data_IF_796458967833
#
_entry.id   IF_796458967833
#
_cell.length_a   1.000
_cell.length_b   1.000
_cell.length_c   1.000
_cell.angle_alpha   90.00
_cell.angle_beta   90.00
_cell.angle_gamma   90.00
#
_symmetry.space_group_name_H-M   'P 1'
#
loop_
_entity.id
_entity.type
_entity.pdbx_description
1 polymer ?
#
# COMPACT_ATOMS: atom_id res chain seq x y z
N UNK A 1 -26.64 41.11 25.16
CA UNK A 1 -25.90 40.80 23.43
C UNK A 1 -24.97 39.49 23.74
N UNK A 2 -25.11 38.35 23.06
CA UNK A 2 -24.02 37.43 22.75
C UNK A 2 -22.95 37.96 21.37
N UNK A 3 -21.82 38.46 21.87
CA UNK A 3 -20.68 38.47 20.78
C UNK A 3 -20.23 36.87 20.37
N UNK A 4 -20.83 36.15 19.45
CA UNK A 4 -20.40 35.03 18.75
C UNK A 4 -19.15 35.31 18.34
N UNK A 5 -18.36 34.12 19.20
CA UNK A 5 -16.62 33.89 18.53
C UNK A 5 -16.78 33.98 17.12
N UNK A 6 -16.01 34.48 16.25
CA UNK A 6 -15.57 34.01 14.54
C UNK A 6 -14.44 33.72 14.45
N UNK A 7 -13.63 33.33 15.53
CA UNK A 7 -11.98 33.38 15.56
C UNK A 7 -12.12 31.76 15.33
N UNK A 8 -12.65 31.20 15.32
CA UNK A 8 -12.23 29.82 14.97
C UNK A 8 -12.15 29.24 13.60
N UNK A 9 -12.89 29.79 12.92
CA UNK A 9 -12.76 29.51 11.81
C UNK A 9 -11.92 29.97 10.52
N UNK A 10 -11.59 31.18 10.69
CA UNK A 10 -10.16 32.08 10.16
C UNK A 10 -9.21 30.83 10.31
N UNK A 11 -8.90 30.61 11.44
CA UNK A 11 -7.95 29.88 11.92
C UNK A 11 -7.70 28.31 11.27
N UNK A 12 -8.62 28.04 11.27
CA UNK A 12 -8.80 26.62 10.45
C UNK A 12 -8.31 26.91 8.97
N UNK A 13 -9.31 28.05 8.50
CA UNK A 13 -8.59 28.19 7.21
C UNK A 13 -7.21 28.31 6.94
N UNK A 14 -6.73 29.81 7.37
CA UNK A 14 -5.35 29.80 7.36
C UNK A 14 -4.52 28.45 7.78
N UNK A 15 -4.68 27.65 8.44
CA UNK A 15 -4.22 26.18 8.92
C UNK A 15 -4.04 25.38 7.60
N UNK A 16 -5.22 25.21 6.76
CA UNK A 16 -5.85 24.29 5.13
C UNK A 16 -4.88 25.29 4.29
N UNK A 17 -4.87 26.65 4.20
CA UNK A 17 -4.34 26.99 3.41
C UNK A 17 -2.44 27.21 3.27
N UNK A 18 -2.42 27.12 4.67
CA UNK A 18 -0.72 26.73 5.02
C UNK A 18 0.19 25.75 4.65
N UNK A 19 -1.18 24.56 5.16
CA UNK A 19 -0.96 23.18 4.64
C UNK A 19 -0.92 23.09 3.36
N UNK A 20 -2.23 23.44 2.75
CA UNK A 20 -1.95 23.73 0.95
C UNK A 20 -0.41 23.93 0.49
N UNK A 21 0.04 25.05 0.93
CA UNK A 21 1.24 26.35 0.61
C UNK A 21 2.01 25.14 0.78
N UNK A 22 2.65 25.09 2.21
CA UNK A 22 3.78 23.31 2.76
C UNK A 22 3.53 22.28 1.37
N UNK A 23 2.59 21.99 0.94
CA UNK A 23 2.60 20.69 0.33
C UNK A 23 2.91 21.26 -1.29
N UNK A 24 2.32 22.61 -1.62
CA UNK A 24 2.85 23.07 -3.33
C UNK A 24 4.67 23.52 -2.80
N UNK A 25 4.96 23.69 -2.07
CA UNK A 25 6.10 24.48 -1.73
C UNK A 25 7.21 23.05 -1.51
N UNK A 26 6.58 22.05 -0.97
CA UNK A 26 7.19 20.89 -0.56
C UNK A 26 7.12 19.37 -2.19
N UNK A 27 5.89 20.23 -2.89
CA UNK A 27 5.97 19.48 -4.05
C UNK A 27 7.43 19.44 -5.40
N UNK A 28 7.89 20.71 -5.14
CA UNK A 28 8.75 20.87 -6.32
C UNK A 28 9.68 20.61 -6.52
N UNK A 29 10.33 19.39 -5.39
CA UNK A 29 11.05 18.32 -5.58
C UNK A 29 11.17 17.04 -6.46
N UNK A 30 10.08 16.84 -6.96
CA UNK A 30 9.81 15.31 -7.49
C UNK A 30 8.89 15.73 -8.78
N UNK A 31 8.68 14.75 -9.71
CA UNK A 31 8.62 14.88 -11.22
C UNK A 31 7.36 14.32 -10.53
N UNK A 32 6.44 13.97 -11.64
CA UNK A 32 4.78 13.34 -11.63
C UNK A 32 4.36 12.75 -13.14
N UNK A 33 4.86 11.42 -13.33
CA UNK A 33 4.00 11.01 -14.30
C UNK A 33 2.63 10.69 -13.59
N UNK A 34 1.36 11.09 -14.28
CA UNK A 34 0.27 11.11 -13.69
C UNK A 34 -1.00 10.23 -14.91
N UNK A 35 -1.52 9.21 -14.27
CA UNK A 35 -2.41 8.63 -14.79
C UNK A 35 -2.16 7.82 -15.93
N UNK A 36 -1.13 7.13 -15.79
CA UNK A 36 -0.47 5.64 -16.41
C UNK A 36 -0.95 5.06 -16.64
N UNK A 37 -1.56 4.07 -17.89
CA UNK A 37 -2.24 3.12 -18.01
C UNK A 37 -1.26 1.81 -17.38
N UNK A 38 -1.79 0.75 -17.05
CA UNK A 38 -0.79 -0.16 -16.67
C UNK A 38 -1.18 -1.53 -17.46
N UNK A 39 -2.45 -1.62 -17.76
CA UNK A 39 -3.01 -2.34 -18.65
C UNK A 39 -3.36 -2.14 -19.90
N UNK A 40 -2.94 -3.02 -21.30
CA UNK A 40 -3.57 -2.50 -22.60
C UNK A 40 -4.95 -1.75 -22.77
N UNK A 41 -5.26 -0.74 -23.30
CA UNK A 41 -6.14 -0.42 -23.71
C UNK A 41 -7.18 -1.35 -24.29
N UNK A 42 -6.69 -2.18 -24.96
CA UNK A 42 -7.35 -3.12 -25.79
C UNK A 42 -7.41 -4.49 -24.89
N UNK A 43 -7.32 -4.33 -23.55
CA UNK A 43 -7.59 -5.67 -22.97
C UNK A 43 -9.28 -5.79 -22.77
N UNK A 44 -9.60 -7.22 -22.77
CA UNK A 44 -11.12 -6.95 -22.66
C UNK A 44 -11.87 -6.87 -21.27
N UNK A 45 -10.67 -6.72 -20.27
CA UNK A 45 -11.02 -6.54 -18.59
C UNK A 45 -10.56 -4.70 -18.74
N UNK A 46 -10.00 -4.14 -19.43
CA UNK A 46 -9.56 -2.56 -19.13
C UNK A 46 -10.65 -1.72 -18.42
N UNK A 47 -10.55 -1.30 -17.67
CA UNK A 47 -11.01 -0.17 -16.61
C UNK A 47 -9.99 1.19 -16.66
N UNK A 48 -10.45 1.86 -17.50
CA UNK A 48 -9.79 3.37 -17.87
C UNK A 48 -9.48 4.34 -16.22
N UNK A 49 -10.24 4.28 -15.84
CA UNK A 49 -9.99 4.90 -14.04
C UNK A 49 -9.73 3.63 -13.00
N UNK A 50 -9.50 2.94 -13.59
CA UNK A 50 -8.97 1.70 -12.12
C UNK A 50 -7.30 1.36 -12.75
N UNK A 51 -6.84 1.19 -13.78
CA UNK A 51 -6.06 0.30 -14.43
C UNK A 51 -4.62 1.08 -14.75
N UNK A 52 -4.95 2.32 -13.80
CA UNK A 52 -3.78 3.61 -13.88
C UNK A 52 -3.31 3.76 -12.66
N UNK A 53 -1.53 4.43 -12.99
CA UNK A 53 -1.22 4.20 -11.77
C UNK A 53 -0.46 6.03 -11.92
N UNK A 54 0.03 6.48 -10.86
CA UNK A 54 1.06 7.89 -10.47
C UNK A 54 2.48 7.09 -10.75
N UNK A 55 3.37 7.74 -11.50
CA UNK A 55 4.78 7.47 -10.87
C UNK A 55 5.53 8.89 -10.52
N UNK A 56 6.07 9.05 -9.26
CA UNK A 56 6.95 10.15 -8.33
C UNK A 56 8.27 9.94 -8.23
N UNK A 57 8.72 10.36 -9.21
CA UNK A 57 10.29 10.20 -8.85
C UNK A 57 11.16 11.75 -8.38
N UNK A 58 12.63 11.29 -8.00
CA UNK A 58 13.17 12.46 -7.43
C UNK A 58 13.52 13.38 -8.61
N UNK A 59 13.80 14.52 -8.18
CA UNK A 59 14.44 15.43 -9.85
C UNK A 59 15.96 15.41 -9.94
N UNK A 60 16.53 14.64 -9.04
CA UNK A 60 18.47 14.95 -9.02
C UNK A 60 18.46 13.44 -9.65
N UNK A 61 19.46 13.57 -10.27
CA UNK A 61 20.05 12.04 -10.88
C UNK A 61 20.37 11.07 -9.64
N UNK A 62 19.90 9.69 -10.04
CA UNK A 62 19.89 8.61 -9.16
C UNK A 62 21.17 8.81 -8.88
N UNK A 63 21.96 8.07 -7.20
CA UNK A 63 23.35 7.90 -6.96
C UNK A 63 24.12 6.78 -7.26
N UNK A 64 23.18 5.91 -7.86
CA UNK A 64 24.03 4.84 -8.16
C UNK A 64 22.95 4.67 -10.05
N UNK A 65 23.99 4.35 -10.66
CA UNK A 65 23.88 4.02 -12.00
C UNK A 65 22.64 3.21 -12.07
N UNK A 66 22.26 2.22 -11.91
CA UNK A 66 21.01 1.33 -11.42
C UNK A 66 19.85 2.14 -11.36
N UNK A 67 19.72 3.29 -10.63
CA UNK A 67 18.39 3.84 -10.92
C UNK A 67 18.36 3.97 -8.60
N UNK A 68 16.88 4.70 -8.54
CA UNK A 68 16.55 5.17 -7.16
C UNK A 68 15.89 3.27 -6.69
N UNK A 69 15.94 2.82 -5.37
CA UNK A 69 14.99 2.26 -4.79
C UNK A 69 13.30 2.01 -5.38
N UNK A 70 12.09 1.54 -5.42
CA UNK A 70 10.84 1.63 -5.88
C UNK A 70 9.95 1.43 -4.72
N UNK A 71 9.17 1.80 -4.66
CA UNK A 71 7.74 1.41 -3.46
C UNK A 71 6.56 1.97 -4.60
N UNK A 72 6.25 0.46 -4.77
CA UNK A 72 4.39 0.15 -5.23
C UNK A 72 4.00 0.51 -4.09
N UNK A 73 3.01 1.40 -4.01
CA UNK A 73 1.77 1.95 -2.94
C UNK A 73 0.39 1.52 -3.06
N UNK A 74 -0.01 0.56 -2.24
CA UNK A 74 -1.28 0.26 -3.07
C UNK A 74 -2.01 0.57 -1.98
N UNK A 75 -2.92 1.65 -2.19
CA UNK A 75 -3.92 1.90 -1.11
C UNK A 75 -5.11 1.39 -0.61
N UNK A 76 -5.74 1.57 0.67
CA UNK A 76 -6.73 0.90 1.34
C UNK A 76 -8.42 1.39 1.13
N UNK A 77 -9.06 1.05 1.66
CA UNK A 77 -10.61 1.60 1.57
C UNK A 77 -11.62 0.14 1.24
N UNK A 78 -11.20 -0.55 2.50
CA UNK A 78 -12.26 -2.04 2.46
C UNK A 78 -12.71 -2.80 1.31
N UNK A 79 -11.38 -2.47 0.20
CA UNK A 79 -12.02 -3.23 -1.32
C UNK A 79 -12.70 -2.93 -2.25
N UNK A 80 -13.90 -1.93 -0.90
CA UNK A 80 -14.72 -1.20 -2.20
C UNK A 80 -14.81 0.03 -2.49
N UNK A 81 -13.68 0.67 -2.14
CA UNK A 81 -13.37 2.32 -1.94
C UNK A 81 -11.82 2.87 -2.18
N UNK A 82 -11.63 3.66 -2.26
CA UNK A 82 -10.35 4.55 -2.12
C UNK A 82 -9.68 4.68 -3.60
N UNK A 83 -8.92 5.65 -3.99
CA UNK A 83 -7.78 6.30 -5.12
C UNK A 83 -6.62 6.53 -4.94
N UNK A 84 -5.89 6.55 -5.95
CA UNK A 84 -4.40 6.76 -5.91
C UNK A 84 -4.29 7.89 -5.37
N UNK A 85 -5.10 9.16 -5.79
CA UNK A 85 -5.21 10.56 -5.49
C UNK A 85 -5.16 11.21 -4.07
N UNK A 86 -5.72 9.91 -3.44
CA UNK A 86 -6.39 10.51 -2.21
C UNK A 86 -4.31 10.60 -1.38
N UNK A 87 -3.90 9.32 -2.09
CA UNK A 87 -2.30 9.61 -0.89
C UNK A 87 -1.27 9.93 -2.15
N UNK A 88 -1.48 11.37 -2.97
CA UNK A 88 -1.04 11.83 -3.76
C UNK A 88 0.90 12.13 -2.84
N UNK A 89 0.42 12.71 -1.49
CA UNK A 89 1.52 13.16 -0.21
C UNK A 89 2.37 12.05 -0.30
N UNK A 90 2.07 10.36 -0.18
CA UNK A 90 2.96 9.77 0.12
C UNK A 90 3.85 9.80 -1.04
N UNK A 91 3.34 9.57 -2.62
CA UNK A 91 4.59 9.74 -3.73
C UNK A 91 5.49 10.82 -3.72
N UNK A 92 4.72 11.94 -3.02
CA UNK A 92 5.52 13.17 -2.85
C UNK A 92 6.86 12.83 -2.12
N UNK A 93 6.34 12.45 -0.97
CA UNK A 93 7.45 11.74 0.29
C UNK A 93 8.27 11.45 -0.64
N UNK A 94 8.14 9.93 -0.60
CA UNK A 94 9.00 8.87 -1.28
C UNK A 94 10.38 9.79 -1.43
N UNK A 95 9.67 10.39 -3.07
CA UNK A 95 10.61 11.24 -4.17
C UNK A 95 11.31 11.66 -3.78
N UNK A 96 10.85 13.05 -3.04
CA UNK A 96 11.77 13.59 -2.01
C UNK A 96 12.92 13.11 -1.32
N UNK A 97 12.86 11.89 -0.84
CA UNK A 97 13.47 10.90 0.19
C UNK A 97 14.89 10.08 -0.78
N UNK A 98 14.44 10.43 -2.24
CA UNK A 98 15.11 9.58 -2.66
C UNK A 98 14.32 7.96 -3.30
N UNK A 99 13.55 7.74 -3.17
CA UNK A 99 12.65 6.81 -3.51
C UNK A 99 11.49 7.06 -4.30
N UNK A 100 11.67 5.89 -6.10
CA UNK A 100 10.23 6.11 -6.73
C UNK A 100 9.29 5.66 -6.47
N UNK A 101 8.36 6.59 -6.46
CA UNK A 101 7.28 6.31 -5.80
C UNK A 101 6.06 5.36 -6.84
N UNK A 102 5.37 4.37 -6.98
CA UNK A 102 4.80 3.72 -7.65
C UNK A 102 3.11 3.96 -7.36
N UNK A 103 2.22 4.92 -7.41
CA UNK A 103 0.74 5.05 -6.16
C UNK A 103 -0.91 4.31 -7.56
N UNK A 104 -0.95 3.16 -7.05
CA UNK A 104 -1.59 2.46 -7.74
C UNK A 104 -3.19 2.89 -7.65
N UNK A 105 -4.16 2.43 -8.47
CA UNK A 105 -5.08 2.20 -8.27
C UNK A 105 -5.53 0.98 -8.91
N UNK A 106 -6.64 -0.13 -8.36
CA UNK A 106 -7.23 -1.51 -8.69
C UNK A 106 -8.73 -1.42 -8.92
N UNK A 107 -9.51 -2.18 -9.52
CA UNK A 107 -10.68 -2.56 -9.90
C UNK A 107 -11.39 -2.60 -8.31
N UNK A 108 -12.18 -2.07 -7.92
CA UNK A 108 -12.81 -2.06 -6.76
C UNK A 108 -14.01 -3.26 -6.62
N UNK A 109 -14.20 -3.89 -5.72
CA UNK A 109 -15.69 -4.17 -5.42
C UNK A 109 -17.04 -3.40 -5.42
N UNK A 110 -18.22 -4.16 -5.92
CA UNK A 110 -18.60 -5.08 -6.24
C UNK A 110 -18.48 -5.87 -7.62
N UNK A 111 -18.53 -5.06 -8.64
CA UNK A 111 -18.17 -5.62 -9.93
C UNK A 111 -16.85 -6.71 -10.19
N UNK A 112 -15.99 -6.88 -9.33
CA UNK A 112 -14.64 -7.72 -9.01
C UNK A 112 -14.62 -7.90 -7.67
N UNK A 113 -14.18 -9.22 -7.23
CA UNK A 113 -13.45 -9.54 -5.90
C UNK A 113 -12.29 -9.42 -6.04
N UNK A 114 -11.44 -10.02 -4.64
CA UNK A 114 -10.10 -9.69 -4.89
C UNK A 114 -9.36 -10.44 -5.39
N UNK A 115 -9.56 -11.76 -6.00
CA UNK A 115 -8.80 -12.04 -7.12
C UNK A 115 -8.63 -11.36 -7.93
N UNK A 116 -9.41 -10.74 -8.48
CA UNK A 116 -9.45 -10.02 -9.72
C UNK A 116 -8.44 -7.97 -9.01
N UNK A 117 -8.88 -7.88 -7.74
CA UNK A 117 -8.55 -6.62 -7.59
C UNK A 117 -6.22 -7.13 -7.28
N UNK A 118 -6.26 -8.21 -6.72
CA UNK A 118 -4.73 -8.90 -6.41
C UNK A 118 -4.05 -9.00 -8.20
N UNK A 119 -4.99 -9.45 -9.06
CA UNK A 119 -4.41 -9.54 -10.49
C UNK A 119 -4.49 -8.27 -10.68
N UNK A 120 -4.95 -6.99 -10.60
CA UNK A 120 -4.94 -5.94 -11.08
C UNK A 120 -3.57 -5.28 -10.38
N UNK A 121 -2.87 -5.34 -8.60
CA UNK A 121 -1.99 -5.31 -8.83
C UNK A 121 -1.16 -6.02 -9.11
N UNK A 122 -1.03 -7.21 -9.34
CA UNK A 122 0.47 -7.93 -10.16
C UNK A 122 0.45 -7.52 -11.74
N UNK A 123 -0.22 -6.81 -12.19
CA UNK A 123 -0.16 -6.26 -13.34
C UNK A 123 0.46 -5.35 -13.58
N UNK A 124 0.09 -4.45 -12.23
CA UNK A 124 0.81 -2.98 -12.34
C UNK A 124 2.35 -3.19 -11.83
N UNK A 125 3.12 -4.17 -10.83
CA UNK A 125 3.65 -4.80 -10.40
C UNK A 125 4.87 -5.48 -11.50
N UNK A 126 4.20 -6.04 -12.61
CA UNK A 126 4.69 -6.56 -13.84
C UNK A 126 4.97 -5.07 -14.36
N UNK A 127 4.35 -4.37 -15.33
CA UNK A 127 4.30 -3.38 -15.33
C UNK A 127 5.58 -1.80 -14.77
N UNK A 128 5.67 -1.68 -13.36
CA UNK A 128 6.60 -1.52 -12.55
C UNK A 128 8.02 -2.00 -12.75
N UNK A 129 8.06 -2.80 -12.91
CA UNK A 129 9.05 -3.93 -13.76
C UNK A 129 9.80 -3.73 -14.97
N UNK A 130 8.96 -3.81 -15.60
CA UNK A 130 9.09 -3.55 -17.02
C UNK A 130 9.74 -2.31 -17.44
N UNK A 131 8.72 -0.89 -16.94
CA UNK A 131 8.96 0.04 -17.00
C UNK A 131 9.61 1.53 -16.27
N UNK A 132 9.91 0.85 -15.21
CA UNK A 132 10.42 1.80 -14.12
C UNK A 132 11.83 2.71 -14.03
N UNK A 133 12.75 2.23 -15.35
CA UNK A 133 14.14 2.86 -15.39
C UNK A 133 13.40 3.93 -16.23
N UNK A 134 12.40 4.33 -16.95
CA UNK A 134 12.31 5.38 -17.78
C UNK A 134 12.10 6.51 -16.51
N UNK A 135 11.93 6.50 -15.36
CA UNK A 135 11.52 6.99 -14.05
C UNK A 135 12.64 6.96 -13.60
N UNK A 136 14.04 6.86 -13.70
CA UNK A 136 14.88 6.46 -12.71
C UNK A 136 14.96 5.11 -11.79
N UNK A 137 13.77 4.74 -11.70
CA UNK A 137 13.72 3.41 -10.48
C UNK A 137 14.33 2.47 -11.01
N UNK A 138 15.09 1.34 -10.11
CA UNK A 138 16.05 0.33 -10.16
C UNK A 138 14.77 -0.81 -10.24
N UNK A 139 14.67 -1.32 -11.15
CA UNK A 139 13.24 -3.09 -11.32
C UNK A 139 13.94 -4.00 -10.37
N UNK A 140 15.68 -3.81 -10.16
CA UNK A 140 15.80 -5.14 -9.52
C UNK A 140 15.65 -5.09 -7.62
N UNK A 141 15.53 -3.69 -7.62
CA UNK A 141 15.28 -3.18 -5.94
C UNK A 141 13.25 -2.28 -5.58
N UNK A 142 12.30 -3.12 -6.20
CA UNK A 142 11.27 -3.37 -6.03
C UNK A 142 10.57 -3.60 -4.75
N UNK A 143 10.29 -3.04 -3.81
CA UNK A 143 9.54 -2.51 -2.85
C UNK A 143 8.06 -3.05 -3.04
N UNK A 144 7.04 -3.41 -2.33
CA UNK A 144 5.78 -2.88 -1.84
C UNK A 144 5.44 -2.80 -0.54
N UNK A 145 4.17 -1.49 -0.46
CA UNK A 145 3.58 -0.88 0.66
C UNK A 145 1.76 -1.02 0.65
N UNK A 146 1.54 -1.11 1.43
CA UNK A 146 0.03 -0.93 1.65
C UNK A 146 -0.37 -0.97 2.96
N UNK A 147 -1.57 0.00 2.75
CA UNK A 147 -2.29 0.25 4.36
C UNK A 147 -3.72 -0.48 4.34
N UNK A 148 -3.67 -0.87 5.16
CA UNK A 148 -5.40 -1.36 4.81
C UNK A 148 -5.65 -2.56 4.47
N UNK A 149 -6.90 -2.63 3.80
CA UNK A 149 -7.00 -3.40 2.54
C UNK A 149 -5.75 -3.68 1.60
N UNK A 150 -4.76 -2.39 0.98
CA UNK A 150 -4.04 -2.43 0.18
C UNK A 150 -2.92 -3.32 0.89
N UNK A 151 -2.63 -3.52 2.04
CA UNK A 151 -1.71 -3.95 3.23
C UNK A 151 -2.18 -5.28 2.81
N UNK A 152 -3.18 -5.87 2.65
CA UNK A 152 -3.40 -7.28 2.28
C UNK A 152 -3.10 -7.72 0.89
N UNK A 153 -3.62 -6.85 0.01
CA UNK A 153 -2.86 -6.99 -1.35
C UNK A 153 -1.57 -6.92 -1.59
N UNK A 154 -0.40 -6.16 -0.81
CA UNK A 154 0.92 -6.12 -0.96
C UNK A 154 1.25 -7.42 -0.13
N UNK A 155 0.46 -8.03 0.77
CA UNK A 155 0.76 -9.19 1.18
C UNK A 155 0.99 -10.27 0.74
N UNK A 156 -0.29 -10.25 -0.36
CA UNK A 156 -0.49 -11.23 -1.46
C UNK A 156 0.85 -11.52 -2.49
N UNK A 157 1.06 -9.77 -2.94
CA UNK A 157 2.47 -9.47 -4.09
C UNK A 157 3.87 -10.20 -3.49
N UNK A 158 3.78 -9.86 -2.46
CA UNK A 158 5.16 -10.76 -1.46
C UNK A 158 5.21 -12.28 -1.25
N UNK A 159 3.69 -12.62 -1.18
CA UNK A 159 3.86 -13.93 -0.79
C UNK A 159 3.48 -15.01 -2.00
N UNK A 160 2.37 -14.65 -2.53
CA UNK A 160 1.98 -15.69 -3.61
C UNK A 160 2.99 -15.47 -5.34
N UNK A 161 3.07 -16.34 -5.69
CA UNK A 161 4.46 -16.84 -6.48
C UNK A 161 3.67 -17.10 -8.05
N UNK A 162 2.63 -18.06 -7.43
CA UNK A 162 1.50 -18.76 -8.78
C UNK A 162 0.75 -17.26 -9.21
N UNK A 163 0.31 -16.50 -7.84
CA UNK A 163 -0.25 -14.72 -8.37
C UNK A 163 0.42 -14.63 -9.96
N UNK A 164 1.74 -13.87 -9.23
CA UNK A 164 2.92 -13.27 -9.70
C UNK A 164 3.08 -13.87 -11.14
N UNK A 165 3.35 -15.29 -10.99
CA UNK A 165 3.14 -15.98 -12.70
C UNK A 165 2.61 -15.46 -13.54
N UNK A 166 1.66 -15.84 -13.22
CA UNK A 166 0.37 -15.85 -14.30
C UNK A 166 0.09 -14.21 -14.83
N UNK A 167 0.70 -13.24 -14.46
CA UNK A 167 0.53 -12.03 -14.69
C UNK A 167 2.36 -11.67 -15.38
N UNK A 168 3.15 -12.80 -15.79
CA UNK A 168 4.72 -12.47 -16.61
C UNK A 168 5.49 -12.27 -15.45
N UNK A 169 5.76 -12.37 -14.04
CA UNK A 169 6.32 -12.32 -13.12
C UNK A 169 6.61 -13.85 -12.44
N UNK A 170 7.86 -14.54 -13.47
CA UNK A 170 7.94 -16.15 -12.73
C UNK A 170 8.74 -16.25 -11.72
N UNK A 171 9.72 -15.08 -11.72
CA UNK A 171 9.90 -15.04 -10.02
C UNK A 171 9.73 -13.78 -9.43
N UNK A 172 9.66 -14.02 -7.95
CA UNK A 172 9.17 -13.26 -7.23
C UNK A 172 10.17 -11.65 -7.27
N UNK A 173 9.63 -10.29 -7.96
CA UNK A 173 10.68 -9.07 -7.89
C UNK A 173 10.50 -8.13 -6.53
N UNK A 174 9.84 -8.58 -5.57
CA UNK A 174 9.63 -8.30 -4.63
C UNK A 174 10.53 -7.97 -3.65
N UNK A 175 11.93 -7.31 -3.28
CA UNK A 175 12.71 -7.02 -2.20
C UNK A 175 12.00 -7.03 -0.66
N UNK A 176 11.18 -6.43 -0.75
CA UNK A 176 10.88 -6.38 0.58
C UNK A 176 9.29 -5.90 0.91
N UNK A 177 8.82 -5.93 2.61
CA UNK A 177 7.19 -5.93 2.22
C UNK A 177 6.83 -4.66 3.13
N UNK A 178 6.75 -3.52 3.43
CA UNK A 178 6.12 -2.49 3.94
C UNK A 178 4.74 -2.59 4.82
N UNK A 179 4.15 -2.92 5.81
CA UNK A 179 2.86 -3.12 6.24
C UNK A 179 2.73 -1.92 7.05
N UNK A 180 1.64 -1.07 6.67
CA UNK A 180 1.40 0.01 7.59
C UNK A 180 -0.46 -0.57 7.92
N UNK A 181 -0.48 -0.62 9.58
CA UNK A 181 -1.79 -1.44 9.69
C UNK A 181 -3.16 -2.30 8.74
N UNK A 182 -1.91 -3.61 8.11
CA UNK A 182 -3.04 -4.37 7.28
C UNK A 182 -3.82 -4.92 7.74
N UNK A 183 -4.96 -4.72 7.02
CA UNK A 183 -6.28 -5.73 6.50
C UNK A 183 -6.55 -7.04 5.66
N UNK A 184 -6.59 -8.08 6.29
CA UNK A 184 -7.11 -9.36 5.25
C UNK A 184 -5.49 -9.85 5.17
N UNK A 185 -4.56 -10.43 6.23
CA UNK A 185 -3.85 -10.85 6.37
C UNK A 185 -4.30 -12.02 6.35
N UNK A 186 -6.04 -12.59 7.52
CA UNK A 186 -6.15 -13.88 8.07
C UNK A 186 -7.75 -13.41 7.11
N UNK A 187 -8.34 -13.26 6.30
CA UNK A 187 -9.63 -13.40 5.96
C UNK A 187 -10.11 -14.54 6.11
N UNK A 188 -10.01 -15.49 5.77
CA UNK A 188 -10.29 -17.05 6.20
C UNK A 188 -11.17 -17.48 7.67
N UNK A 189 -9.76 -16.42 8.66
CA UNK A 189 -10.23 -17.01 9.75
C UNK A 189 -11.57 -15.79 10.36
N UNK A 190 -10.92 -14.68 10.12
CA UNK A 190 -11.90 -13.80 10.01
C UNK A 190 -13.23 -13.68 9.52
N UNK A 191 -13.39 -14.49 8.65
CA UNK A 191 -14.98 -14.52 8.09
C UNK A 191 -15.79 -15.58 8.15
N UNK A 192 -15.32 -16.78 8.47
CA UNK A 192 -15.25 -17.52 9.71
C UNK A 192 -16.00 -17.56 10.62
N UNK A 193 -15.48 -16.41 11.42
CA UNK A 193 -16.31 -16.02 12.80
C UNK A 193 -17.24 -15.01 13.04
N UNK A 194 -16.77 -14.18 11.76
CA UNK A 194 -17.61 -12.73 12.15
C UNK A 194 -18.22 -12.28 12.87
N UNK A 195 -17.30 -11.40 14.26
CA UNK A 195 -17.42 -12.05 15.32
C UNK A 195 -18.68 -10.14 15.68
N UNK A 196 -18.27 -9.39 14.96
CA UNK A 196 -18.52 -8.36 14.70
C UNK A 196 -19.41 -7.48 13.95
N UNK A 197 -20.17 -6.39 14.22
CA UNK A 197 -21.37 -5.97 13.83
C UNK A 197 -21.04 -5.52 12.12
N UNK A 198 -21.39 -5.65 11.21
CA UNK A 198 -21.00 -4.98 10.36
C UNK A 198 -20.43 -6.31 9.19
N UNK A 199 -19.61 -7.03 9.79
CA UNK A 199 -18.66 -8.25 9.30
C UNK A 199 -19.28 -8.68 7.87
N UNK A 200 -20.28 -8.76 7.77
CA UNK A 200 -20.85 -9.41 6.60
C UNK A 200 -20.67 -8.20 4.97
N UNK A 201 -19.93 -7.36 5.37
CA UNK A 201 -19.74 -5.92 4.15
C UNK A 201 -18.81 -6.69 3.59
N UNK A 202 -17.56 -7.24 4.22
CA UNK A 202 -16.29 -8.10 3.31
C UNK A 202 -16.98 -9.80 2.69
N UNK A 203 -18.28 -9.52 2.87
CA UNK A 203 -18.55 -10.45 2.10
C UNK A 203 -18.90 -10.26 0.22
N UNK A 204 -19.09 -8.65 0.39
CA UNK A 204 -19.13 -8.40 -1.05
C UNK A 204 -17.40 -8.33 -1.91
N UNK A 205 -16.54 -8.15 -1.27
CA UNK A 205 -15.05 -8.48 -1.86
C UNK A 205 -14.50 -9.41 -1.93
N UNK A 206 -14.64 -10.54 -0.73
CA UNK A 206 -14.44 -11.65 -1.10
C UNK A 206 -15.42 -13.15 -1.24
N UNK A 207 -16.34 -12.49 -1.25
CA UNK A 207 -17.65 -13.53 -2.15
C UNK A 207 -18.02 -14.71 -0.58
N UNK A 208 -18.74 -15.77 -1.32
CA UNK A 208 -19.30 -16.65 0.10
C UNK A 208 -18.28 -18.38 0.01
N UNK A 209 -17.53 -17.73 -0.98
CA UNK A 209 -16.74 -19.24 -0.85
C UNK A 209 -15.60 -19.16 0.21
N UNK A 210 -15.49 -20.25 1.14
CA UNK A 210 -14.63 -20.17 2.25
C UNK A 210 -13.18 -20.57 1.44
N UNK A 211 -13.42 -21.24 0.07
CA UNK A 211 -11.72 -21.46 -0.26
C UNK A 211 -11.10 -20.44 -0.71
N UNK A 212 -12.16 -19.56 -1.24
CA UNK A 212 -11.17 -18.15 -1.88
C UNK A 212 -10.73 -17.25 -0.56
N UNK A 213 -11.28 -17.21 0.40
CA UNK A 213 -11.46 -16.70 1.79
C UNK A 213 -9.59 -16.91 2.13
N UNK A 214 -9.80 -18.49 2.44
CA UNK A 214 -8.16 -19.74 1.93
C UNK A 214 -7.30 -18.35 1.22
N UNK A 215 -7.52 -18.84 0.08
CA UNK A 215 -6.44 -18.89 -1.27
C UNK A 215 -6.43 -17.28 -1.17
N UNK A 216 -7.37 -16.34 -0.86
CA UNK A 216 -6.67 -14.53 -0.47
C UNK A 216 -6.59 -14.43 0.72
N UNK A 217 -6.10 -15.12 1.71
CA UNK A 217 -5.83 -14.92 2.85
C UNK A 217 -3.49 -15.18 2.82
N UNK A 218 -2.71 -14.42 2.59
CA UNK A 218 -1.08 -14.39 2.57
C UNK A 218 -0.89 -14.86 3.61
N UNK A 219 -1.64 -15.10 4.99
CA UNK A 219 -1.04 -15.87 6.21
C UNK A 219 -0.90 -17.14 5.65
N UNK A 220 -1.56 -18.29 4.96
CA UNK A 220 -1.59 -19.49 3.99
C UNK A 220 -0.45 -19.69 3.41
N UNK A 221 0.03 -18.68 2.93
CA UNK A 221 1.20 -18.41 1.53
C UNK A 221 2.48 -18.30 1.98
N UNK A 222 3.06 -18.17 3.69
CA UNK A 222 3.76 -18.02 4.31
C UNK A 222 4.87 -19.51 4.24
N UNK A 223 6.26 -19.16 3.55
CA UNK A 223 7.00 -20.06 3.50
C UNK A 223 8.32 -19.73 3.97
N UNK A 224 9.83 -20.27 3.93
CA UNK A 224 11.17 -20.08 3.84
C UNK A 224 11.28 -19.03 2.19
N UNK A 225 12.17 -18.37 2.46
CA UNK A 225 12.66 -17.62 1.11
C UNK A 225 11.81 -16.27 0.74
N UNK A 226 10.88 -16.23 1.49
CA UNK A 226 9.91 -14.88 1.26
C UNK A 226 11.09 -13.87 1.41
N UNK A 227 10.41 -12.36 0.65
CA UNK A 227 11.06 -11.34 0.99
C UNK A 227 11.12 -11.17 2.59
N UNK A 228 11.68 -9.84 2.94
CA UNK A 228 11.56 -9.32 4.23
C UNK A 228 10.05 -8.38 4.61
N UNK A 229 9.77 -8.22 5.24
CA UNK A 229 8.10 -7.56 6.20
C UNK A 229 9.06 -7.05 7.12
N UNK A 230 8.02 -5.54 7.26
CA UNK A 230 8.23 -4.32 8.09
C UNK A 230 6.97 -4.26 8.37
N UNK A 231 6.25 -4.19 10.01
CA UNK A 231 5.51 -4.39 10.26
C UNK A 231 5.00 -2.70 11.26
N UNK A 232 4.08 -1.67 10.74
CA UNK A 232 3.50 -0.60 11.43
C UNK A 232 2.24 -0.83 12.29
N UNK A 233 1.90 -0.95 13.21
CA UNK A 233 0.10 -1.31 14.00
C UNK A 233 0.33 -0.22 14.74
N UNK A 234 -0.92 0.36 14.49
CA UNK A 234 -1.82 1.10 16.05
C UNK A 234 -1.68 0.70 16.80
N UNK A 235 -1.47 1.23 17.53
CA UNK A 235 -2.25 0.77 18.91
C UNK A 235 -3.47 0.59 19.44
N UNK A 236 -4.23 1.60 18.82
CA UNK A 236 -5.73 1.71 18.95
C UNK A 236 -6.94 1.13 18.00
N UNK A 237 -5.89 0.77 17.08
CA UNK A 237 -6.20 -0.14 15.98
C UNK A 237 -7.20 -1.26 15.90
N UNK A 238 -8.16 -1.43 15.04
CA UNK A 238 -9.48 -2.86 14.99
C UNK A 238 -8.37 -4.07 15.45
N UNK A 239 -9.14 -5.03 16.96
CA UNK A 239 -8.65 -6.17 16.78
C UNK A 239 -8.42 -7.15 16.11
N UNK A 240 -8.62 -7.23 14.92
CA UNK A 240 -8.81 -8.20 13.60
C UNK A 240 -7.75 -7.39 13.06
N UNK A 241 -6.96 -7.10 12.83
CA UNK A 241 -5.74 -6.29 12.19
C UNK A 241 -4.87 -5.98 13.11
N UNK A 242 -4.76 -5.88 14.69
CA UNK A 242 -3.97 -6.52 15.48
C UNK A 242 -3.78 -7.76 15.46
N UNK A 243 -4.73 -8.59 15.65
CA UNK A 243 -4.92 -9.93 15.68
C UNK A 243 -3.93 -10.95 14.75
N UNK A 244 -4.86 -10.23 13.34
CA UNK A 244 -4.12 -10.93 11.98
C UNK A 244 -2.43 -10.72 12.01
N UNK A 245 -2.11 -9.08 12.29
CA UNK A 245 -0.47 -8.96 11.67
C UNK A 245 -0.06 -9.65 13.21
N UNK A 246 -0.46 -10.00 14.44
CA UNK A 246 0.57 -10.39 15.22
C UNK A 246 0.97 -12.21 14.58
N UNK A 247 -0.48 -12.89 14.31
CA UNK A 247 -0.51 -14.29 13.93
C UNK A 247 0.60 -14.41 12.61
N UNK A 248 0.44 -13.81 11.68
CA UNK A 248 1.56 -13.50 10.23
C UNK A 248 2.59 -13.25 10.56
N UNK A 249 3.19 -12.80 11.59
CA UNK A 249 4.25 -12.57 12.30
C UNK A 249 4.80 -13.09 12.95
N UNK A 250 4.23 -14.09 13.82
CA UNK A 250 4.73 -15.21 14.49
C UNK A 250 4.80 -16.27 13.42
N UNK A 251 4.34 -16.72 12.08
CA UNK A 251 4.30 -17.47 11.30
C UNK A 251 5.61 -17.24 10.68
N UNK A 252 6.19 -15.82 10.39
CA UNK A 252 7.80 -15.51 9.79
C UNK A 252 8.29 -15.89 10.66
N UNK A 253 8.27 -15.60 11.78
CA UNK A 253 9.07 -15.88 12.72
C UNK A 253 9.26 -17.55 12.74
N UNK A 254 8.55 -18.29 12.47
CA UNK A 254 8.74 -19.95 12.47
C UNK A 254 9.33 -20.52 10.97
N UNK A 255 9.44 -19.23 9.82
CA UNK A 255 10.35 -19.56 8.77
C UNK A 255 11.73 -19.02 8.70
N UNK A 256 11.95 -18.34 9.89
CA UNK A 256 13.51 -17.82 10.44
C UNK A 256 13.66 -16.35 9.93
N UNK A 257 12.78 -15.79 9.64
CA UNK A 257 12.66 -14.20 9.59
C UNK A 257 12.25 -14.10 10.99
N UNK A 258 12.82 -12.41 11.07
CA UNK A 258 12.70 -11.47 12.40
C UNK A 258 12.25 -10.52 11.99
N UNK A 259 10.56 -10.25 11.19
CA UNK A 259 10.34 -8.66 10.69
C UNK A 259 10.11 -7.63 11.61
N UNK A 260 10.54 -6.72 11.93
CA UNK A 260 10.37 -5.47 12.65
C UNK A 260 8.71 -5.46 12.47
N UNK A 261 8.30 -5.25 14.33
CA UNK A 261 6.82 -5.12 14.61
C UNK A 261 6.65 -3.47 15.55
N UNK A 262 6.91 -2.82 14.83
CA UNK A 262 6.16 -1.20 15.42
C UNK A 262 4.89 -1.09 15.72
N UNK A 263 4.51 -1.44 17.23
CA UNK A 263 2.79 -0.60 17.70
C UNK A 263 3.24 1.08 17.86
N UNK A 264 2.52 1.58 16.75
CA UNK A 264 2.59 2.98 17.32
C UNK A 264 1.48 3.70 18.60
N UNK A 265 1.97 3.70 19.51
CA UNK A 265 0.96 4.26 20.49
C UNK A 265 -0.06 5.53 20.07
N UNK A 266 -1.40 4.67 20.65
CA UNK A 266 -2.57 6.34 20.44
C UNK A 266 -2.51 6.17 18.96
N UNK A 267 -2.68 5.54 18.08
CA UNK A 267 -3.00 5.13 16.82
C UNK A 267 -4.05 4.11 16.51
N UNK A 268 -5.36 4.88 16.02
CA UNK A 268 -5.83 4.39 15.39
C UNK A 268 -5.92 4.33 13.66
N UNK A 269 -7.25 3.09 13.20
CA UNK A 269 -6.73 2.52 11.83
C UNK A 269 -5.82 3.88 10.86
N UNK A 270 -7.08 4.67 10.38
CA UNK A 270 -7.15 5.90 9.68
C UNK A 270 -5.57 6.94 10.04
N UNK A 271 -5.37 7.40 11.23
CA UNK A 271 -4.61 8.21 11.60
C UNK A 271 -2.90 7.44 11.33
N UNK A 272 -3.02 6.00 11.08
CA UNK A 272 -1.68 5.16 10.51
C UNK A 272 -1.16 5.78 9.31
N UNK A 273 -1.99 5.93 8.05
CA UNK A 273 -1.55 6.01 6.51
C UNK A 273 -1.63 8.10 6.81
N UNK A 274 -2.38 8.94 7.87
CA UNK A 274 -2.22 9.93 7.86
C UNK A 274 -1.15 10.94 8.21
N UNK A 275 -0.27 9.82 9.38
CA UNK A 275 0.84 10.60 9.63
C UNK A 275 1.58 10.04 8.40
N UNK A 276 1.39 9.56 7.79
CA UNK A 276 2.93 9.62 6.40
C UNK A 276 2.68 10.86 5.71
N UNK A 277 1.90 12.09 6.05
CA UNK A 277 1.90 13.15 5.39
C UNK A 277 2.87 14.05 6.12
N UNK A 278 3.59 13.95 7.08
CA UNK A 278 4.64 14.35 7.31
C UNK A 278 6.07 13.33 7.19
N UNK A 279 7.45 13.85 7.22
CA UNK A 279 8.11 13.32 6.67
C UNK A 279 9.13 12.93 7.80
N UNK A 280 8.88 13.23 8.85
CA UNK A 280 9.60 12.73 9.94
C UNK A 280 8.58 11.94 10.99
N UNK A 281 8.73 10.39 10.14
CA UNK A 281 8.11 9.66 11.03
C UNK A 281 9.23 8.05 10.96
N UNK A 282 8.31 7.61 11.99
CA UNK A 282 9.10 5.86 12.01
C UNK A 282 9.03 5.22 10.95
N UNK A 283 7.96 5.34 10.13
CA UNK A 283 7.47 4.23 8.99
C UNK A 283 8.80 5.00 7.84
N UNK A 284 8.64 6.00 7.69
CA UNK A 284 9.50 6.31 6.88
C UNK A 284 11.14 5.87 7.08
N UNK A 285 11.62 6.39 8.68
CA UNK A 285 12.77 5.80 9.03
C UNK A 285 13.05 4.37 9.02
N UNK A 286 11.93 3.46 9.17
CA UNK A 286 12.51 2.17 9.01
C UNK A 286 12.14 1.69 7.82
N UNK A 287 11.61 2.02 6.61
CA UNK A 287 11.48 1.94 5.46
C UNK A 287 12.56 2.55 4.75
N UNK A 288 12.94 3.64 4.64
CA UNK A 288 13.99 4.17 3.74
C UNK A 288 15.38 3.21 4.27
N UNK A 289 15.61 2.38 5.78
CA UNK A 289 16.56 1.85 5.98
C UNK A 289 16.37 0.89 5.59
N UNK A 290 15.40 -0.29 4.90
CA UNK A 290 15.11 -1.72 4.53
C UNK A 290 15.36 -1.50 3.04
N UNK A 291 14.95 -0.10 2.14
CA UNK A 291 15.29 -0.10 0.63
C UNK A 291 16.32 0.65 0.61
N UNK A 292 17.22 0.73 2.02
CA UNK A 292 18.78 1.62 1.66
C UNK A 292 18.71 3.09 0.61
N UNK A 293 18.23 3.78 0.85
CA UNK A 293 17.74 5.11 0.35
C UNK A 293 18.46 6.00 1.57
#
# INVERSE_FOLDING_TARGET
MRRFLLLPVAGLLAAVVLLLATEYVVARPSRRAKDVPYVANSAPDFDKERHILDVYSPKKAAPRTAGYPVVLFIHGGSWTSGNKNIYTFIGRRLAKQGVVAVVINYRLAPPVHVPEQAADCARALAWTVQHIKEYGGDPARVFVMGHSAGGGLAALLATDDALLAQHGLPQNPVRGAIMDDPAGLDMYSYLKEMKYEGDQQYLVPFGNDPALWKAQSPIYKIRPGLPPFIFFIGGETYPSISGSSGRFRDRLKATGQAPPYTIIPGRHHIPMVLQLYWQHNIIYQQLLKLVGA
#
